data_IF_654132980962
#
_entry.id   IF_654132980962
#
_cell.length_a   1.000
_cell.length_b   1.000
_cell.length_c   1.000
_cell.angle_alpha   90.00
_cell.angle_beta   90.00
_cell.angle_gamma   90.00
#
_symmetry.space_group_name_H-M   'P 1'
#
loop_
_entity.id
_entity.type
_entity.pdbx_description
1 polymer ?
#
# COMPACT_ATOMS: atom_id res chain seq x y z
N UNK A 1 8.48 1.90 18.23
CA UNK A 1 8.82 1.67 16.96
C UNK A 1 7.57 1.75 15.92
N UNK A 2 7.41 2.52 15.09
CA UNK A 2 6.59 2.69 14.35
C UNK A 2 6.01 1.50 13.51
N UNK A 3 4.35 2.01 13.35
CA UNK A 3 3.93 0.54 12.51
C UNK A 3 4.53 0.16 11.12
N UNK A 4 4.79 1.38 10.52
CA UNK A 4 5.70 1.38 9.23
C UNK A 4 7.07 0.63 9.08
N UNK A 5 7.62 0.75 10.23
CA UNK A 5 9.19 0.20 10.38
C UNK A 5 9.25 -1.29 10.97
N UNK A 6 7.76 -1.46 11.63
CA UNK A 6 7.48 -2.98 11.80
C UNK A 6 7.44 -3.86 10.79
N UNK A 7 6.31 -3.44 10.08
CA UNK A 7 6.14 -4.02 8.55
C UNK A 7 7.20 -3.78 7.47
N UNK A 8 7.64 -3.08 7.59
CA UNK A 8 9.19 -2.95 6.79
C UNK A 8 10.38 -3.94 7.31
N UNK A 9 10.71 -4.13 8.18
CA UNK A 9 11.47 -5.03 8.69
C UNK A 9 10.93 -6.88 8.76
N UNK A 10 9.52 -6.88 9.06
CA UNK A 10 8.77 -8.13 8.18
C UNK A 10 9.18 -8.54 6.44
N UNK A 11 8.78 -7.33 5.88
CA UNK A 11 9.12 -7.54 4.54
C UNK A 11 10.55 -8.24 4.30
N UNK A 12 11.64 -7.31 4.99
CA UNK A 12 13.32 -7.76 5.12
C UNK A 12 13.24 -8.96 5.20
N UNK A 13 12.76 -9.53 5.82
CA UNK A 13 12.84 -11.22 6.82
C UNK A 13 12.19 -12.19 6.19
N UNK A 14 11.15 -11.29 5.32
CA UNK A 14 10.53 -12.75 4.00
C UNK A 14 11.51 -12.36 3.10
N UNK A 15 11.88 -11.41 2.88
CA UNK A 15 13.08 -11.23 1.15
C UNK A 15 14.48 -12.35 1.76
N UNK A 16 15.03 -12.12 3.28
CA UNK A 16 16.18 -13.52 3.26
C UNK A 16 15.59 -14.56 3.65
N UNK A 17 14.20 -14.77 3.62
CA UNK A 17 13.86 -16.14 4.50
C UNK A 17 13.72 -17.01 2.85
N UNK A 18 13.54 -16.41 1.83
CA UNK A 18 12.75 -17.15 0.44
C UNK A 18 13.51 -16.79 -0.40
N UNK A 19 14.22 -18.19 -0.63
CA UNK A 19 15.38 -18.00 -2.14
C UNK A 19 14.74 -17.82 -3.49
N UNK A 20 13.38 -18.29 -3.72
CA UNK A 20 12.21 -18.00 -5.14
C UNK A 20 11.83 -16.79 -4.42
N UNK A 21 11.83 -15.57 -5.57
CA UNK A 21 11.31 -14.25 -5.37
C UNK A 21 9.74 -14.47 -5.29
N UNK A 22 9.48 -14.86 -5.92
CA UNK A 22 7.72 -15.05 -5.84
C UNK A 22 7.14 -15.32 -4.60
N UNK A 23 7.69 -16.46 -3.50
CA UNK A 23 7.62 -16.44 -2.60
C UNK A 23 7.60 -15.44 -2.10
N UNK A 24 9.16 -14.88 -1.81
CA UNK A 24 9.33 -13.42 -1.21
C UNK A 24 8.03 -12.11 -1.17
N UNK A 25 7.79 -11.97 -2.63
CA UNK A 25 6.52 -11.27 -3.40
C UNK A 25 5.52 -11.63 -2.44
N UNK A 26 4.80 -13.12 -2.52
CA UNK A 26 3.71 -13.56 -1.97
C UNK A 26 3.71 -13.05 -0.63
N UNK A 27 4.64 -13.43 0.28
CA UNK A 27 5.06 -12.81 1.82
C UNK A 27 4.62 -11.06 1.99
N UNK A 28 5.32 -10.40 1.32
CA UNK A 28 5.44 -8.85 0.98
C UNK A 28 3.99 -8.22 1.09
N UNK A 29 3.41 -9.10 0.10
CA UNK A 29 1.45 -8.93 -0.21
C UNK A 29 1.14 -9.09 1.23
N UNK A 30 1.14 -10.06 1.40
CA UNK A 30 0.20 -10.94 2.63
C UNK A 30 0.61 -9.95 4.19
N UNK A 31 2.05 -9.35 4.24
CA UNK A 31 2.58 -8.62 5.14
C UNK A 31 1.77 -7.25 4.79
N UNK A 32 2.18 -6.88 3.55
CA UNK A 32 1.29 -5.16 3.44
C UNK A 32 0.06 -5.60 3.74
N UNK A 33 -1.21 -6.61 2.99
CA UNK A 33 -2.43 -6.64 3.65
C UNK A 33 -2.75 -6.45 5.00
N UNK A 34 -1.80 -7.09 6.00
CA UNK A 34 -2.17 -7.51 7.46
C UNK A 34 -2.55 -5.83 7.76
N UNK A 35 -1.55 -5.05 7.35
CA UNK A 35 -1.06 -3.42 8.04
C UNK A 35 -2.07 -2.73 7.20
N UNK A 36 -2.43 -2.94 5.94
CA UNK A 36 -3.75 -2.23 5.49
C UNK A 36 -4.29 -2.53 6.11
N UNK A 37 -5.32 -3.56 6.94
CA UNK A 37 -5.87 -3.79 7.88
C UNK A 37 -7.50 -3.45 7.62
N UNK A 38 -8.43 -2.46 7.62
CA UNK A 38 -9.91 -2.23 7.10
C UNK A 38 -10.57 -1.80 6.08
N UNK A 39 -8.58 -1.71 5.07
CA UNK A 39 -8.99 -1.61 3.76
C UNK A 39 -9.54 -2.91 3.21
N UNK A 40 -11.03 -2.83 2.17
CA UNK A 40 -11.52 -3.84 1.56
C UNK A 40 -10.56 -4.44 0.46
N UNK A 41 -10.09 -5.79 0.46
CA UNK A 41 -9.56 -7.03 -0.20
C UNK A 41 -8.76 -6.35 -1.45
N UNK A 42 -10.26 -6.25 -2.45
CA UNK A 42 -10.10 -5.81 -3.81
C UNK A 42 -9.40 -4.48 -3.75
N UNK A 43 -9.42 -3.46 -3.12
CA UNK A 43 -8.59 -2.37 -3.11
C UNK A 43 -7.06 -2.78 -2.29
N UNK A 44 -6.98 -3.34 -1.03
CA UNK A 44 -5.22 -4.09 -0.99
C UNK A 44 -4.60 -4.79 -2.64
N UNK A 45 -5.42 -5.03 -3.29
CA UNK A 45 -4.88 -5.94 -4.65
C UNK A 45 -4.41 -4.66 -5.44
N UNK A 46 -5.22 -3.84 -5.89
CA UNK A 46 -4.78 -2.67 -6.37
C UNK A 46 -3.84 -2.16 -5.82
N UNK A 47 -3.49 -1.58 -4.54
CA UNK A 47 -2.66 -1.02 -4.05
C UNK A 47 -1.19 -1.75 -4.62
N UNK A 48 -1.45 -3.07 -3.71
CA UNK A 48 -0.65 -3.80 -4.21
C UNK A 48 0.17 -4.15 -5.80
N UNK A 49 -0.82 -4.55 -6.50
CA UNK A 49 -0.72 -4.17 -7.53
C UNK A 49 0.25 -3.17 -8.62
N UNK A 50 -0.15 -1.57 -7.92
CA UNK A 50 0.44 -0.50 -8.09
C UNK A 50 1.72 -0.71 -8.01
N UNK A 51 2.34 -0.56 -6.31
CA UNK A 51 3.52 -0.89 -5.55
C UNK A 51 4.33 -2.07 -6.83
N UNK A 52 4.00 -3.30 -7.22
CA UNK A 52 4.55 -4.12 -7.79
C UNK A 52 4.02 -4.16 -9.57
N UNK A 53 4.00 -3.83 -10.23
CA UNK A 53 3.75 -3.23 -11.40
C UNK A 53 3.86 -2.10 -11.85
N UNK A 54 3.90 -0.94 -11.23
CA UNK A 54 3.59 0.32 -12.21
C UNK A 54 4.53 1.01 -12.01
N UNK A 55 5.16 0.92 -10.38
CA UNK A 55 6.42 1.49 -9.60
C UNK A 55 7.52 1.12 -10.33
N UNK A 56 7.46 -0.27 -10.61
CA UNK A 56 9.02 -1.01 -11.25
C UNK A 56 9.09 -0.55 -12.71
N UNK A 57 8.22 -0.20 -13.26
CA UNK A 57 8.44 0.45 -15.04
C UNK A 57 9.36 2.01 -14.64
N UNK A 58 9.27 2.61 -13.55
CA UNK A 58 9.50 3.97 -13.65
C UNK A 58 11.10 3.73 -12.68
N UNK A 59 10.91 2.89 -12.04
CA UNK A 59 12.72 2.70 -10.89
C UNK A 59 13.25 1.39 -11.41
N UNK A 60 14.66 1.33 -12.27
CA UNK A 60 15.17 0.49 -13.25
C UNK A 60 16.06 0.29 -11.86
N UNK A 61 15.81 -1.77 -11.91
CA UNK A 61 16.45 -2.45 -10.92
C UNK A 61 15.52 -2.53 -9.90
N UNK A 62 14.65 -2.62 -9.86
CA UNK A 62 13.41 -2.96 -8.55
C UNK A 62 13.79 -4.00 -7.78
N UNK A 63 14.54 -4.36 -6.62
CA UNK A 63 14.73 -5.37 -6.20
C UNK A 63 13.83 -5.73 -4.82
N UNK A 64 13.11 -6.27 -4.62
CA UNK A 64 12.56 -6.70 -3.34
C UNK A 64 12.19 -5.96 -2.31
N UNK A 65 13.54 -5.21 -2.13
CA UNK A 65 13.83 -4.38 -0.95
C UNK A 65 13.00 -2.96 -1.49
N UNK A 66 13.08 -2.49 -2.79
CA UNK A 66 12.14 -1.69 -2.79
C UNK A 66 10.67 -1.76 -2.67
N UNK A 67 10.18 -2.57 -3.59
CA UNK A 67 9.03 -3.28 -2.99
C UNK A 67 8.60 -3.07 -1.54
N UNK A 68 9.23 -3.57 -0.66
CA UNK A 68 9.24 -3.66 0.81
C UNK A 68 9.31 -2.19 1.45
N UNK A 69 10.10 -1.12 0.83
CA UNK A 69 10.03 0.24 1.35
C UNK A 69 8.86 1.08 0.67
N UNK A 70 8.65 0.88 -0.63
CA UNK A 70 7.21 1.78 -1.40
C UNK A 70 5.83 2.01 -0.46
N UNK A 71 5.59 1.39 0.39
CA UNK A 71 3.59 1.53 0.91
C UNK A 71 4.29 2.00 2.49
N UNK A 72 5.77 2.49 2.35
CA UNK A 72 5.60 2.75 4.25
C UNK A 72 4.79 3.82 4.43
N UNK A 73 5.02 5.08 3.58
CA UNK A 73 4.00 5.96 3.68
C UNK A 73 2.41 5.89 3.85
N UNK A 74 2.15 4.99 2.95
CA UNK A 74 0.71 4.54 3.03
C UNK A 74 0.75 3.78 4.31
N UNK A 75 1.17 2.98 4.55
CA UNK A 75 0.92 2.94 5.79
C UNK A 75 1.18 3.20 7.40
N UNK A 76 2.16 4.43 7.14
CA UNK A 76 1.88 5.31 8.28
C UNK A 76 0.97 6.28 8.69
N UNK A 77 0.66 6.77 7.09
CA UNK A 77 -0.49 7.78 6.62
C UNK A 77 -1.69 6.56 7.66
N UNK A 78 -2.36 5.40 6.81
CA UNK A 78 -3.63 4.22 7.29
C UNK A 78 -3.45 4.49 8.92
N UNK A 79 -2.41 4.00 9.64
CA UNK A 79 -1.98 3.97 10.72
C UNK A 79 -2.09 4.79 11.68
N UNK A 80 -1.20 5.87 11.22
CA UNK A 80 -1.59 7.33 12.42
C UNK A 80 -2.74 7.63 12.32
N UNK A 81 -3.77 7.59 11.22
CA UNK A 81 -5.07 7.99 11.01
C UNK A 81 -6.40 7.05 11.29
N UNK A 82 -5.66 6.05 11.83
CA UNK A 82 -6.79 4.80 11.94
C UNK A 82 -6.99 4.58 13.37
N UNK A 83 -7.59 6.03 14.02
CA UNK A 83 -7.91 5.93 15.68
C UNK A 83 -9.78 6.26 14.81
N UNK A 84 -10.26 4.51 15.36
CA UNK A 84 -11.83 4.41 15.44
C UNK A 84 -12.77 4.92 14.18
N UNK A 85 -13.03 4.49 12.77
CA UNK A 85 -13.62 4.54 11.84
C UNK A 85 -14.02 3.87 10.80
N UNK A 86 -14.84 2.55 10.58
CA UNK A 86 -15.04 2.21 9.23
C UNK A 86 -15.38 3.12 8.28
N UNK A 87 -14.86 3.21 6.99
CA UNK A 87 -15.04 4.27 5.78
C UNK A 87 -16.20 2.88 5.04
N UNK A 88 -17.05 3.86 4.60
CA UNK A 88 -18.42 3.18 3.79
C UNK A 88 -18.05 2.73 2.32
N UNK A 89 -18.28 1.67 1.97
CA UNK A 89 -18.12 1.06 0.64
C UNK A 89 -18.04 2.27 -0.84
N UNK A 90 -18.96 3.02 -0.68
CA UNK A 90 -19.11 3.93 -1.31
C UNK A 90 -17.69 4.88 -1.57
N UNK A 91 -17.25 5.51 -0.03
CA UNK A 91 -16.01 5.82 -0.38
C UNK A 91 -14.57 5.03 -0.52
N UNK A 92 -14.92 3.98 -0.19
CA UNK A 92 -13.49 2.71 -0.95
C UNK A 92 -13.63 2.97 -2.42
N UNK A 93 -15.14 2.61 -3.29
CA UNK A 93 -15.22 2.91 -4.71
C UNK A 93 -14.30 4.15 -5.05
N UNK A 94 -14.71 4.85 -4.65
CA UNK A 94 -14.42 6.28 -5.09
C UNK A 94 -12.98 6.31 -5.25
N UNK A 95 -11.92 5.61 -4.13
CA UNK A 95 -10.88 5.47 -4.50
C UNK A 95 -10.02 4.84 -5.37
N UNK A 96 -10.78 3.58 -5.60
CA UNK A 96 -10.38 2.22 -6.22
C UNK A 96 -10.49 2.70 -8.04
N UNK A 97 -11.57 3.57 -8.38
CA UNK A 97 -11.87 4.49 -9.41
C UNK A 97 -10.60 5.49 -9.39
N UNK A 98 -10.26 6.47 -8.42
CA UNK A 98 -9.21 7.38 -8.54
C UNK A 98 -7.95 6.53 -8.74
N UNK A 99 -7.76 5.10 -8.33
CA UNK A 99 -6.31 4.91 -8.58
C UNK A 99 -6.37 4.02 -9.99
N UNK A 100 -7.43 3.38 -10.17
CA UNK A 100 -7.84 3.28 -11.95
C UNK A 100 -7.68 4.13 -12.84
N UNK A 101 -8.33 5.51 -12.68
CA UNK A 101 -8.66 6.04 -14.07
C UNK A 101 -6.98 6.88 -13.91
N UNK A 102 -6.14 6.92 -12.77
CA UNK A 102 -4.83 7.60 -13.14
C UNK A 102 -3.92 6.53 -13.08
N UNK A 103 -3.68 5.73 -13.29
CA UNK A 103 -2.76 4.34 -12.96
C UNK A 103 -1.42 4.42 -13.54
N UNK A 104 -1.48 5.25 -15.15
CA UNK A 104 -0.60 5.24 -15.75
C UNK A 104 0.05 6.60 -15.44
N UNK A 105 -0.63 7.36 -14.46
CA UNK A 105 -0.35 8.73 -14.56
C UNK A 105 0.15 9.13 -12.75
N UNK A 106 0.08 8.13 -12.09
CA UNK A 106 -0.15 8.25 -10.56
C UNK A 106 1.35 7.89 -9.89
N UNK A 107 1.55 8.76 -9.73
CA UNK A 107 2.68 8.72 -8.63
C UNK A 107 2.54 8.57 -7.07
N UNK A 108 3.42 8.49 -5.75
CA UNK A 108 2.98 8.10 -4.97
C UNK A 108 2.38 9.56 -4.00
N UNK A 109 2.58 10.79 -4.60
CA UNK A 109 2.05 11.84 -4.02
C UNK A 109 0.12 12.06 -4.34
N UNK A 110 0.14 11.11 -5.61
CA UNK A 110 -1.31 11.57 -5.73
C UNK A 110 -2.33 10.31 -5.43
N UNK A 111 -1.31 8.98 -5.15
CA UNK A 111 -2.04 7.52 -4.31
C UNK A 111 -2.51 8.83 -2.55
N UNK A 112 -1.10 9.37 -2.04
CA UNK A 112 -1.36 9.67 -1.28
C UNK A 112 -2.38 10.79 -0.76
N UNK A 113 -2.57 11.96 -1.61
CA UNK A 113 -3.40 12.36 -1.41
C UNK A 113 -4.98 12.31 -2.12
N UNK A 114 -5.51 11.45 -2.99
CA UNK A 114 -6.52 10.59 -2.62
C UNK A 114 -6.67 9.91 -1.19
N UNK A 115 -5.89 9.25 -1.03
CA UNK A 115 -6.04 8.60 0.65
C UNK A 115 -6.11 9.99 1.61
N UNK A 116 -5.75 11.19 1.31
CA UNK A 116 -5.82 12.51 2.28
C UNK A 116 -7.11 12.83 2.00
N UNK A 117 -7.99 12.72 1.26
CA UNK A 117 -9.35 13.50 0.72
C UNK A 117 -10.25 12.97 1.73
N UNK A 118 -10.18 11.38 1.81
CA UNK A 118 -10.77 10.75 2.47
C UNK A 118 -11.24 10.67 4.32
N UNK A 119 -9.57 11.04 4.69
CA UNK A 119 -9.71 11.07 5.73
C UNK A 119 -10.03 12.83 6.44
N UNK A 120 -9.58 13.41 4.87
CA UNK A 120 -10.40 15.05 5.37
C UNK A 120 -11.78 15.26 5.29
N UNK A 121 -12.68 13.98 4.55
CA UNK A 121 -14.10 14.37 4.18
C UNK A 121 -14.65 13.85 5.75
N UNK A 122 -13.84 12.89 6.46
CA UNK A 122 -14.69 12.39 7.81
C UNK A 122 -14.46 13.75 8.99
N UNK A 123 -14.22 15.22 8.44
CA UNK A 123 -13.94 15.62 9.47
C UNK A 123 -15.34 16.69 8.91
N UNK A 124 -15.94 16.93 8.32
CA UNK A 124 -17.16 17.63 7.63
C UNK A 124 -18.60 16.50 7.74
#
# INVERSE_FOLDING_TARGET
>A
MNTSEVYFKKAKDAIRRFEDPDEAITAIRDTLFHYLGGIPDALKFDIFHFYHEQWRETTPGTDLYVLAEAPLNLIDFITGQATDSEFADAEWEMIRDGINANADEMDIRLLNQLMAILVEKKRY
#
